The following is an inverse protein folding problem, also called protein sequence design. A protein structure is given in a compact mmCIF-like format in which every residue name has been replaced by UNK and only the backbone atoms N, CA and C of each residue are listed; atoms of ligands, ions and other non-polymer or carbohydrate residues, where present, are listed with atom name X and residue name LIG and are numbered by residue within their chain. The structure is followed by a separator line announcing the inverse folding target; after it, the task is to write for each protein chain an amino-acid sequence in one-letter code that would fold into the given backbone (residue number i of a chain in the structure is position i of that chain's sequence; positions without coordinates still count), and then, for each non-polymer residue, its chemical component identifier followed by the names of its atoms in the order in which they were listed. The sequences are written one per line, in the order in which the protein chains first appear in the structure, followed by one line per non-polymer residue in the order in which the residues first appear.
data_IF_429867771245
#
_entry.id   IF_429867771245
#
_cell.length_a   1.000
_cell.length_b   1.000
_cell.length_c   1.000
_cell.angle_alpha   90.00
_cell.angle_beta   90.00
_cell.angle_gamma   90.00
#
_symmetry.space_group_name_H-M   'P 1'
#
loop_
_entity.id
_entity.type
_entity.pdbx_description
1 polymer ?
#
# COMPACT_ATOMS: atom_id res chain seq x y z
N UNK A 1 17.27 -0.36 23.78
CA UNK A 1 16.26 1.37 23.68
C UNK A 1 15.78 1.99 22.48
N UNK A 2 14.53 2.15 22.30
CA UNK A 2 14.13 2.88 20.87
C UNK A 2 13.38 4.07 21.08
N UNK A 3 12.87 4.46 19.81
CA UNK A 3 11.91 5.96 20.00
C UNK A 3 10.44 5.26 20.32
N UNK A 4 9.82 6.35 20.86
CA UNK A 4 8.55 6.23 21.34
C UNK A 4 7.06 5.96 20.09
N UNK A 5 6.98 4.54 20.18
CA UNK A 5 5.70 4.21 19.05
C UNK A 5 4.38 5.31 19.08
N UNK A 6 4.74 6.03 17.98
CA UNK A 6 3.25 7.03 17.57
C UNK A 6 3.66 8.61 17.73
N UNK A 7 5.39 9.02 17.91
CA UNK A 7 6.06 10.31 17.55
C UNK A 7 6.01 10.55 16.18
N UNK A 8 5.40 11.33 15.76
CA UNK A 8 5.61 11.74 14.27
C UNK A 8 6.77 11.51 13.40
N UNK A 9 8.23 11.81 14.50
CA UNK A 9 9.09 11.54 13.92
C UNK A 9 10.32 10.26 13.84
N UNK A 10 9.75 9.58 14.70
CA UNK A 10 9.98 8.08 15.21
C UNK A 10 10.51 7.25 14.34
N UNK A 11 9.55 7.27 13.16
CA UNK A 11 9.26 6.78 12.14
C UNK A 11 10.27 6.84 10.75
N UNK A 12 10.39 8.15 10.77
CA UNK A 12 11.55 8.85 9.90
C UNK A 12 12.90 8.33 10.40
N UNK A 13 13.24 8.70 11.90
CA UNK A 13 14.80 8.29 12.21
C UNK A 13 14.99 6.74 12.57
N UNK A 14 14.07 6.05 12.22
CA UNK A 14 14.29 4.75 12.24
C UNK A 14 14.12 4.06 10.75
N UNK A 15 13.73 5.13 9.65
CA UNK A 15 14.24 4.77 8.48
C UNK A 15 15.39 4.82 7.90
N UNK A 16 15.65 6.23 8.82
CA UNK A 16 17.54 7.03 8.72
C UNK A 16 18.43 5.78 9.16
N UNK A 17 17.89 5.13 10.38
CA UNK A 17 18.84 4.64 10.80
C UNK A 17 18.81 3.04 9.93
N UNK A 18 18.03 2.64 9.30
CA UNK A 18 18.06 0.99 8.70
C UNK A 18 18.75 1.68 7.46
N UNK A 19 18.00 2.49 7.23
CA UNK A 19 18.98 3.33 5.58
C UNK A 19 20.21 3.00 5.88
N UNK A 20 21.01 3.37 6.90
CA UNK A 20 22.55 2.90 6.92
C UNK A 20 23.06 1.69 7.68
N UNK A 21 22.30 1.04 8.01
CA UNK A 21 22.51 -0.22 8.42
C UNK A 21 22.45 -1.20 6.96
N UNK A 22 21.49 -1.28 6.43
CA UNK A 22 21.12 -1.63 5.12
C UNK A 22 21.83 -1.63 3.57
N UNK A 23 22.32 -0.24 3.51
CA UNK A 23 23.39 0.18 2.57
C UNK A 23 23.99 -1.03 1.95
N UNK A 24 25.03 -1.46 2.74
CA UNK A 24 26.11 -2.63 2.13
C UNK A 24 25.16 -3.81 2.04
N UNK A 25 24.21 -4.04 2.45
CA UNK A 25 23.14 -5.44 2.16
C UNK A 25 23.03 -5.16 0.77
N UNK A 26 22.30 -3.54 0.69
CA UNK A 26 21.57 -3.62 -0.35
C UNK A 26 22.22 -3.53 -1.51
N UNK A 27 24.11 -2.66 -1.45
CA UNK A 27 24.78 -3.56 -2.83
C UNK A 27 25.03 -4.37 -2.71
N UNK A 28 25.80 -5.65 -1.61
CA UNK A 28 26.10 -6.58 -2.01
C UNK A 28 25.00 -7.85 -2.67
N UNK A 29 23.55 -7.69 -2.10
CA UNK A 29 22.06 -8.18 -2.72
C UNK A 29 22.11 -7.21 -4.71
N UNK A 30 22.46 -6.46 -4.58
CA UNK A 30 22.47 -6.07 -6.56
C UNK A 30 23.46 -6.64 -6.93
N UNK A 31 24.46 -6.19 -6.46
CA UNK A 31 25.76 -7.48 -6.85
C UNK A 31 25.64 -8.83 -7.54
N UNK A 32 24.79 -9.42 -6.78
CA UNK A 32 24.12 -10.81 -7.30
C UNK A 32 23.08 -10.93 -8.22
N UNK A 33 22.31 -9.79 -8.43
CA UNK A 33 21.58 -10.00 -9.41
C UNK A 33 20.37 -10.35 -8.34
N UNK A 34 20.43 -9.99 -7.24
CA UNK A 34 19.14 -10.65 -6.17
C UNK A 34 18.57 -9.20 -6.70
N UNK A 35 17.36 -9.14 -5.01
CA UNK A 35 16.02 -8.31 -4.90
C UNK A 35 15.84 -7.95 -3.74
N UNK A 36 16.12 -6.41 -3.52
CA UNK A 36 16.38 -6.15 -1.43
C UNK A 36 14.89 -5.47 -1.61
N UNK A 37 13.86 -5.58 -1.08
CA UNK A 37 12.92 -4.77 -0.82
C UNK A 37 12.00 -4.86 0.88
N UNK A 38 12.26 -3.88 1.39
CA UNK A 38 11.85 -3.31 2.43
C UNK A 38 10.59 -2.40 3.03
N UNK A 39 9.50 -3.02 3.90
CA UNK A 39 8.62 -2.42 4.32
C UNK A 39 8.65 -2.28 5.58
N UNK A 40 8.99 -0.64 6.73
CA UNK A 40 9.58 -0.36 7.59
C UNK A 40 10.20 -1.27 7.97
N UNK A 41 9.95 -2.66 8.93
CA UNK A 41 10.55 -3.24 9.91
C UNK A 41 10.57 -4.77 8.64
N UNK A 42 9.84 -4.72 8.04
CA UNK A 42 9.82 -5.79 7.53
C UNK A 42 10.71 -6.14 6.00
N UNK A 43 11.77 -7.02 5.95
CA UNK A 43 12.53 -7.34 4.61
C UNK A 43 12.25 -8.86 4.12
N UNK A 44 12.52 -8.26 2.60
CA UNK A 44 12.35 -9.07 1.40
C UNK A 44 13.37 -9.52 0.74
N UNK A 45 14.46 -10.67 1.07
CA UNK A 45 15.39 -10.55 -0.29
C UNK A 45 15.75 -12.03 -0.81
N UNK A 46 15.65 -11.86 -2.33
CA UNK A 46 15.87 -12.93 -3.32
C UNK A 46 17.38 -12.45 -3.48
N UNK A 47 18.46 -14.11 -3.81
CA UNK A 47 19.68 -13.86 -3.73
C UNK A 47 19.80 -15.58 -4.51
N UNK A 48 20.90 -14.93 -5.76
CA UNK A 48 21.80 -16.26 -6.36
C UNK A 48 23.05 -16.78 -5.46
N UNK A 49 23.25 -17.01 -4.55
CA UNK A 49 24.11 -17.87 -3.69
C UNK A 49 23.80 -18.79 -2.90
N UNK A 50 24.47 -19.95 -3.09
CA UNK A 50 24.12 -20.98 -2.13
C UNK A 50 23.53 -21.09 -0.64
N UNK A 51 23.08 -21.97 -0.17
CA UNK A 51 21.71 -21.58 0.81
C UNK A 51 23.72 -21.46 2.33
N UNK A 52 24.29 -22.32 1.92
CA UNK A 52 25.95 -21.96 2.85
C UNK A 52 26.51 -20.71 3.19
N UNK A 53 26.32 -20.10 2.06
CA UNK A 53 26.98 -18.67 1.91
C UNK A 53 26.25 -18.13 2.42
N UNK A 54 24.74 -18.10 2.04
CA UNK A 54 23.63 -17.43 3.07
C UNK A 54 23.52 -17.13 4.12
N UNK A 55 23.63 -18.12 4.69
CA UNK A 55 23.55 -18.25 6.14
C UNK A 55 25.11 -17.95 7.25
N UNK A 56 25.96 -17.69 6.57
CA UNK A 56 27.07 -17.16 7.07
C UNK A 56 27.05 -15.54 6.77
N UNK A 57 26.83 -15.39 5.94
CA UNK A 57 26.29 -13.63 5.39
C UNK A 57 25.42 -13.10 6.23
N UNK A 58 24.29 -13.60 6.64
CA UNK A 58 23.02 -13.49 7.30
C UNK A 58 23.81 -13.30 8.65
N UNK A 59 24.58 -13.88 9.53
CA UNK A 59 25.29 -13.99 10.34
C UNK A 59 26.67 -12.62 10.54
N UNK A 60 26.84 -12.40 9.70
CA UNK A 60 27.72 -11.13 9.40
C UNK A 60 26.88 -10.20 9.39
N UNK A 61 25.73 -9.68 8.81
CA UNK A 61 24.78 -9.00 9.01
C UNK A 61 24.23 -8.64 9.91
N UNK A 62 23.96 -9.86 10.81
CA UNK A 62 23.82 -9.41 12.40
C UNK A 62 24.81 -9.18 13.46
N UNK A 63 26.50 -8.87 12.99
CA UNK A 63 27.46 -8.25 13.39
C UNK A 63 27.29 -6.38 13.40
N UNK A 64 26.51 -6.20 12.05
CA UNK A 64 26.78 -4.81 11.64
C UNK A 64 26.54 -3.50 12.86
N UNK A 65 25.18 -4.15 13.72
CA UNK A 65 25.26 -3.43 14.69
C UNK A 65 24.43 -4.10 15.61
N UNK A 66 25.05 -4.10 17.27
CA UNK A 66 24.61 -4.64 18.43
C UNK A 66 22.76 -4.54 18.30
N UNK A 67 22.51 -3.68 18.12
CA UNK A 67 20.46 -3.06 18.28
C UNK A 67 19.83 -4.18 17.74
N UNK A 68 20.25 -4.54 16.39
CA UNK A 68 19.64 -4.65 15.04
C UNK A 68 19.92 -6.50 15.12
N UNK A 69 18.94 -7.59 15.25
CA UNK A 69 19.05 -8.91 15.09
C UNK A 69 17.83 -9.00 14.14
N UNK A 70 18.67 -9.36 12.58
CA UNK A 70 18.35 -9.96 11.30
C UNK A 70 17.50 -11.56 12.17
N UNK A 71 15.94 -11.58 12.25
CA UNK A 71 15.67 -13.08 11.92
C UNK A 71 14.88 -13.14 10.92
N UNK A 72 15.98 -14.14 10.24
CA UNK A 72 15.75 -14.73 8.80
C UNK A 72 14.38 -16.15 8.62
N UNK A 73 14.05 -16.07 7.67
CA UNK A 73 13.51 -17.39 7.50
C UNK A 73 13.39 -17.67 6.02
N UNK A 74 14.23 -18.61 5.10
CA UNK A 74 15.07 -19.02 4.21
C UNK A 74 14.50 -20.10 3.51
N UNK A 75 14.30 -20.14 2.51
CA UNK A 75 13.87 -21.27 1.54
C UNK A 75 12.64 -20.68 0.22
N UNK A 76 12.39 -21.48 -0.68
CA UNK A 76 12.17 -21.45 -1.75
C UNK A 76 10.27 -20.79 -1.28
N UNK A 77 9.95 -21.23 -0.14
CA UNK A 77 8.72 -20.04 0.04
C UNK A 77 8.77 -19.64 1.39
N UNK A 78 8.39 -18.60 1.21
CA UNK A 78 8.14 -17.32 2.69
C UNK A 78 6.91 -16.08 2.48
N UNK A 79 6.70 -15.85 3.20
CA UNK A 79 5.54 -15.10 3.34
C UNK A 79 6.33 -13.72 3.76
N UNK A 80 5.71 -12.51 2.94
CA UNK A 80 6.01 -11.00 3.00
C UNK A 80 5.03 -10.13 2.73
N UNK A 81 4.36 -9.66 4.13
CA UNK A 81 3.04 -8.66 4.09
C UNK A 81 1.80 -9.22 4.02
N UNK A 82 1.12 -9.21 3.09
CA UNK A 82 0.01 -10.04 2.91
C UNK A 82 0.49 -11.43 1.55
N UNK A 83 1.28 -11.10 1.31
CA UNK A 83 2.03 -12.34 0.00
C UNK A 83 2.65 -13.21 0.52
N UNK A 84 1.93 -14.45 0.12
CA UNK A 84 2.91 -15.58 0.10
C UNK A 84 3.50 -15.77 -1.08
N UNK A 85 4.85 -15.87 -1.37
CA UNK A 85 5.82 -15.62 -2.47
C UNK A 85 6.86 -17.29 -2.41
N UNK A 86 6.34 -17.82 -3.99
CA UNK A 86 7.09 -19.20 -3.81
C UNK A 86 8.32 -18.65 -4.88
N UNK A 87 9.20 -19.37 -4.90
CA UNK A 87 10.34 -19.14 -6.05
C UNK A 87 10.37 -20.75 -7.35
N UNK A 88 10.24 -20.87 -7.93
CA UNK A 88 10.04 -22.17 -8.95
C UNK A 88 11.18 -21.47 -10.13
N UNK A 89 12.24 -22.10 -9.72
CA UNK A 89 13.52 -22.32 -10.94
C UNK A 89 13.50 -20.35 -11.48
N UNK A 90 14.48 -19.44 -10.66
CA UNK A 90 13.98 -17.98 -10.18
C UNK A 90 12.71 -17.36 -11.06
N UNK A 91 11.95 -17.63 -11.00
CA UNK A 91 10.71 -17.38 -11.43
C UNK A 91 9.24 -16.85 -9.72
N UNK A 92 9.36 -15.57 -9.63
CA UNK A 92 8.38 -15.98 -8.27
C UNK A 92 6.74 -15.72 -8.43
N UNK A 93 6.30 -16.76 -8.07
CA UNK A 93 4.84 -16.80 -8.04
C UNK A 93 4.01 -16.01 -6.54
N UNK A 94 3.22 -15.44 -6.65
CA UNK A 94 2.74 -14.74 -6.03
C UNK A 94 1.47 -15.47 -5.30
N UNK A 95 0.79 -15.64 -3.88
CA UNK A 95 -0.61 -15.55 -3.96
C UNK A 95 -1.20 -14.99 -2.40
N UNK A 96 -2.61 -14.78 -1.94
CA UNK A 96 -2.48 -13.61 -0.77
C UNK A 96 -2.28 -14.88 0.32
N UNK A 97 -1.05 -14.51 1.16
CA UNK A 97 -0.87 -14.79 2.62
C UNK A 97 -2.28 -14.69 3.80
N UNK A 98 -3.07 -16.02 4.06
CA UNK A 98 -3.72 -15.71 5.32
C UNK A 98 -3.28 -16.64 6.70
N UNK A 99 -2.67 -15.87 7.32
CA UNK A 99 -1.86 -16.06 8.70
C UNK A 99 -2.66 -17.65 9.10
N UNK A 100 -1.90 -18.39 10.08
CA UNK A 100 -2.57 -19.56 10.57
C UNK A 100 -4.06 -19.36 11.37
N UNK A 101 -4.01 -17.96 12.20
CA UNK A 101 -4.96 -17.43 13.03
C UNK A 101 -6.02 -16.97 12.31
N UNK A 102 -6.25 -16.58 10.80
CA UNK A 102 -7.08 -16.22 10.31
C UNK A 102 -8.50 -16.65 10.10
N UNK A 103 -8.97 -15.93 10.54
CA UNK A 103 -10.84 -16.23 10.69
C UNK A 103 -11.52 -15.67 9.96
N UNK A 104 -12.15 -16.20 8.64
CA UNK A 104 -13.43 -15.12 7.62
C UNK A 104 -14.01 -14.52 8.20
N UNK A 105 -13.35 -13.70 9.46
CA UNK A 105 -14.52 -12.89 9.56
C UNK A 105 -14.85 -11.34 9.12
N UNK A 106 -15.30 -10.90 8.59
CA UNK A 106 -15.68 -9.58 7.45
C UNK A 106 -16.93 -8.93 8.34
N UNK A 107 -16.66 -7.51 8.02
CA UNK A 107 -18.20 -6.76 8.64
C UNK A 107 -19.29 -7.41 8.01
N UNK A 108 -20.21 -8.13 9.44
CA UNK A 108 -21.54 -9.21 8.76
C UNK A 108 -22.18 -8.31 8.16
N UNK A 109 -22.92 -8.67 7.01
CA UNK A 109 -23.89 -7.90 6.57
C UNK A 109 -25.48 -7.10 6.72
N UNK A 110 -25.35 -7.98 8.21
CA UNK A 110 -26.44 -7.15 9.04
C UNK A 110 -26.08 -6.40 10.04
N UNK A 111 -25.35 -6.01 10.00
CA UNK A 111 -24.68 -5.54 11.30
C UNK A 111 -24.89 -3.49 10.91
N UNK A 112 -24.88 -2.62 11.31
CA UNK A 112 -25.69 -1.49 11.75
C UNK A 112 -24.68 -0.29 11.08
N UNK A 113 -23.71 -0.74 10.12
CA UNK A 113 -22.95 0.00 9.33
C UNK A 113 -23.38 0.20 7.54
N UNK A 114 -22.73 1.45 7.01
CA UNK A 114 -23.34 2.11 5.99
C UNK A 114 -23.14 1.20 4.56
N UNK A 115 -24.11 0.84 4.11
CA UNK A 115 -23.88 0.39 3.13
C UNK A 115 -22.68 0.74 1.66
N UNK A 116 -22.21 1.23 1.93
CA UNK A 116 -20.68 1.64 1.04
C UNK A 116 -20.05 0.63 1.58
N UNK A 117 -19.71 0.38 2.74
CA UNK A 117 -18.43 0.09 3.05
C UNK A 117 -18.87 -1.46 3.09
N UNK A 118 -19.64 -2.17 3.22
CA UNK A 118 -20.29 -3.65 2.76
C UNK A 118 -20.07 -3.57 1.30
N UNK A 119 -20.52 -2.57 0.45
CA UNK A 119 -20.07 -2.38 -0.76
C UNK A 119 -18.58 -2.65 -1.08
N UNK A 120 -17.69 -2.31 -0.46
CA UNK A 120 -16.37 -1.91 -0.85
C UNK A 120 -15.45 -3.08 -0.11
N UNK A 121 -16.08 -3.91 0.44
CA UNK A 121 -15.53 -5.14 1.30
C UNK A 121 -14.93 -6.21 -0.07
N UNK A 122 -16.01 -6.79 -0.67
CA UNK A 122 -16.10 -8.11 -1.71
C UNK A 122 -15.65 -6.98 -3.03
N UNK A 123 -15.89 -5.88 -3.27
CA UNK A 123 -15.09 -4.85 -3.98
C UNK A 123 -13.73 -5.00 -4.01
N UNK A 124 -12.89 -4.52 -2.69
CA UNK A 124 -11.56 -4.46 -2.66
C UNK A 124 -10.66 -5.72 -2.33
N UNK A 125 -11.43 -6.67 -2.03
CA UNK A 125 -11.09 -7.92 -1.97
C UNK A 125 -10.77 -8.70 -2.87
N UNK A 126 -11.86 -8.79 -4.03
CA UNK A 126 -11.45 -8.98 -5.21
C UNK A 126 -10.10 -8.54 -5.99
N UNK A 127 -10.51 -7.20 -6.42
CA UNK A 127 -9.35 -6.24 -6.49
C UNK A 127 -8.05 -6.81 -6.04
N UNK A 128 -7.96 -6.78 -4.58
CA UNK A 128 -6.29 -7.69 -4.11
C UNK A 128 -6.51 -9.31 -4.34
N UNK A 129 -7.06 -9.97 -4.54
CA UNK A 129 -6.89 -11.37 -5.02
C UNK A 129 -6.17 -11.32 -6.47
N UNK A 130 -6.68 -10.15 -7.32
CA UNK A 130 -6.27 -10.64 -8.74
C UNK A 130 -5.26 -9.54 -8.11
N UNK A 131 -4.37 -9.30 -7.75
CA UNK A 131 -3.78 -8.52 -7.79
C UNK A 131 -2.34 -8.95 -7.20
N UNK A 132 -2.65 -9.99 -5.99
CA UNK A 132 -1.97 -10.85 -5.38
C UNK A 132 -1.44 -12.33 -5.39
N UNK A 133 -2.30 -12.87 -6.42
CA UNK A 133 -2.69 -14.15 -7.15
C UNK A 133 -1.24 -13.57 -8.86
N UNK A 134 -0.36 -14.68 -8.78
CA UNK A 134 0.20 -14.47 -10.12
C UNK A 134 -0.15 -15.38 -11.12
N UNK A 135 -1.03 -16.60 -10.90
CA UNK A 135 -1.81 -17.33 -11.72
C UNK A 135 -3.04 -17.21 -11.60
N UNK A 136 -3.86 -17.64 -12.65
CA UNK A 136 -5.14 -18.10 -12.74
C UNK A 136 -5.83 -19.00 -11.54
N UNK A 137 -5.01 -20.17 -11.31
CA UNK A 137 -6.02 -20.95 -10.81
C UNK A 137 -5.52 -20.41 -9.12
N UNK A 138 -4.75 -19.84 -8.65
CA UNK A 138 -4.34 -19.68 -7.21
C UNK A 138 -5.57 -18.13 -7.12
N UNK A 139 -5.66 -17.21 -8.09
CA UNK A 139 -6.82 -16.38 -8.06
C UNK A 139 -8.21 -17.17 -7.99
N UNK A 140 -8.46 -17.57 -8.68
CA UNK A 140 -9.93 -18.66 -8.68
C UNK A 140 -9.85 -19.13 -7.07
N UNK A 141 -8.91 -20.09 -6.73
CA UNK A 141 -8.70 -20.59 -5.28
C UNK A 141 -9.68 -18.99 -4.09
N UNK A 142 -8.49 -18.28 -4.46
CA UNK A 142 -8.83 -17.25 -3.85
C UNK A 142 -10.21 -16.34 -3.77
N UNK A 143 -11.18 -16.63 -5.03
CA UNK A 143 -11.71 -15.99 -5.39
C UNK A 143 -13.34 -17.06 -4.17
N UNK A 144 -13.23 -18.25 -4.28
CA UNK A 144 -14.36 -19.02 -3.79
C UNK A 144 -13.84 -18.75 -2.44
N UNK A 145 -12.88 -19.09 -1.56
CA UNK A 145 -12.55 -18.62 -0.50
C UNK A 145 -12.98 -17.15 0.04
N UNK A 146 -12.47 -16.11 -0.43
CA UNK A 146 -13.75 -15.12 -0.28
C UNK A 146 -14.96 -15.10 -0.44
N UNK A 147 -15.42 -16.06 -1.81
CA UNK A 147 -16.97 -16.09 -2.01
C UNK A 147 -17.56 -16.48 -0.23
N UNK A 148 -16.81 -17.62 0.06
CA UNK A 148 -17.24 -18.86 1.24
C UNK A 148 -17.20 -17.65 2.13
N UNK A 149 -16.39 -16.95 2.73
CA UNK A 149 -15.87 -16.31 3.54
C UNK A 149 -17.18 -15.28 3.47
N UNK A 150 -17.41 -14.57 2.77
CA UNK A 150 -18.54 -13.18 2.83
C UNK A 150 -19.92 -14.28 2.79
N UNK A 151 -20.35 -15.18 2.38
CA UNK A 151 -21.61 -15.82 2.43
C UNK A 151 -21.86 -16.18 3.94
N UNK A 152 -20.63 -16.38 4.50
CA UNK A 152 -20.37 -17.01 5.92
C UNK A 152 -21.09 -15.85 6.80
N UNK A 153 -20.54 -14.42 6.18
CA UNK A 153 -20.84 -13.36 6.98
C UNK A 153 -22.53 -12.98 6.39
N UNK A 154 -23.13 -13.18 6.16
CA UNK A 154 -24.91 -12.97 5.61
C UNK A 154 -24.80 -12.20 4.38
N UNK A 155 -23.59 -12.48 3.88
CA UNK A 155 -23.75 -11.03 1.94
C UNK A 155 -24.88 -11.70 1.56
N UNK A 156 -25.64 -11.03 0.76
CA UNK A 156 -26.57 -11.92 -0.16
C UNK A 156 -26.08 -12.28 -1.66
N UNK A 157 -26.36 -13.53 -2.32
CA UNK A 157 -25.22 -14.03 -3.26
C UNK A 157 -25.22 -12.62 -4.85
N UNK A 158 -26.46 -12.16 -5.11
CA UNK A 158 -26.77 -11.48 -5.88
C UNK A 158 -26.31 -10.08 -5.82
N UNK A 159 -25.65 -9.83 -4.46
CA UNK A 159 -25.22 -8.01 -3.79
C UNK A 159 -23.64 -8.67 -4.15
N UNK A 160 -23.27 -10.20 -4.08
CA UNK A 160 -21.70 -10.34 -4.26
C UNK A 160 -21.23 -9.78 -5.83
N UNK A 161 -22.19 -11.01 -6.49
CA UNK A 161 -21.84 -11.00 -7.78
C UNK A 161 -21.72 -9.64 -8.70
N UNK A 162 -22.86 -8.57 -8.15
CA UNK A 162 -22.73 -7.15 -8.89
C UNK A 162 -21.56 -6.53 -8.19
N UNK A 163 -21.04 -6.44 -6.91
CA UNK A 163 -19.71 -6.09 -6.59
C UNK A 163 -18.27 -6.21 -7.44
N UNK A 164 -18.71 -7.75 -7.66
CA UNK A 164 -17.20 -8.35 -8.43
C UNK A 164 -17.35 -7.98 -10.35
N UNK A 165 -18.75 -7.92 -10.55
CA UNK A 165 -19.11 -7.29 -11.46
C UNK A 165 -18.60 -5.58 -11.69
N UNK A 166 -18.49 -5.23 -10.55
CA UNK A 166 -18.30 -3.90 -10.35
C UNK A 166 -16.69 -3.65 -10.44
N UNK A 167 -16.09 -4.73 -10.31
CA UNK A 167 -14.63 -4.87 -10.66
C UNK A 167 -14.61 -5.17 -11.83
N UNK A 168 -15.21 -5.86 -12.82
CA UNK A 168 -15.08 -6.12 -13.87
C UNK A 168 -14.87 -4.88 -15.08
N UNK A 169 -16.23 -3.89 -14.63
CA UNK A 169 -16.66 -3.00 -15.32
C UNK A 169 -15.64 -1.64 -15.02
N UNK A 170 -15.53 -1.52 -13.84
CA UNK A 170 -14.16 -0.53 -13.30
C UNK A 170 -12.84 -0.97 -14.19
N UNK A 171 -12.31 -1.85 -15.03
CA UNK A 171 -11.21 -2.26 -15.54
C UNK A 171 -11.41 -2.26 -16.71
N UNK A 172 -12.49 -2.13 -17.45
CA UNK A 172 -13.36 -2.54 -18.94
C UNK A 172 -12.72 -3.96 -19.35
N UNK A 173 -13.24 -4.91 -18.65
CA UNK A 173 -12.36 -6.77 -18.72
C UNK A 173 -13.78 -6.73 -20.06
N UNK A 174 -13.71 -7.16 -21.27
CA UNK A 174 -15.05 -7.20 -21.67
C UNK A 174 -14.81 -8.73 -22.39
N UNK A 175 -13.80 -9.70 -21.63
CA UNK A 175 -14.19 -10.70 -21.50
C UNK A 175 -14.28 -11.07 -20.34
N UNK A 176 -14.66 -12.56 -20.16
CA UNK A 176 -14.38 -13.44 -19.14
C UNK A 176 -12.73 -13.88 -18.35
N UNK A 177 -12.86 -13.46 -17.56
CA UNK A 177 -11.50 -14.00 -16.41
C UNK A 177 -11.66 -15.46 -17.05
N UNK A 178 -10.11 -15.95 -17.48
CA UNK A 178 -9.30 -17.10 -18.29
C UNK A 178 -8.14 -17.36 -18.41
N UNK A 179 -7.74 -18.43 -18.03
CA UNK A 179 -6.44 -18.50 -18.15
C UNK A 179 -5.26 -17.89 -18.84
N UNK A 180 -5.99 -17.70 -19.94
CA UNK A 180 -5.43 -17.08 -21.32
C UNK A 180 -5.20 -15.64 -21.23
N UNK A 181 -6.18 -14.75 -20.89
CA UNK A 181 -6.18 -13.45 -20.67
C UNK A 181 -5.61 -12.87 -19.09
N UNK A 182 -5.61 -13.96 -18.07
CA UNK A 182 -5.26 -13.51 -16.76
C UNK A 182 -3.96 -12.62 -16.34
N UNK A 183 -2.88 -12.76 -16.93
CA UNK A 183 -1.56 -12.04 -16.84
C UNK A 183 -1.68 -11.08 -17.51
N UNK A 184 -2.44 -10.37 -18.78
CA UNK A 184 -2.46 -9.18 -19.16
C UNK A 184 -3.88 -8.48 -18.47
N UNK A 185 -5.03 -9.18 -18.13
CA UNK A 185 -5.24 -8.62 -16.74
C UNK A 185 -5.12 -8.02 -15.43
N UNK A 186 -4.08 -9.24 -14.99
CA UNK A 186 -3.84 -8.55 -13.75
C UNK A 186 -2.70 -7.74 -13.65
N UNK A 187 -1.65 -7.44 -14.91
CA UNK A 187 -0.75 -5.88 -14.97
C UNK A 187 -1.69 -5.32 -15.42
N UNK A 188 -3.02 -5.36 -16.09
CA UNK A 188 -3.79 -3.65 -16.16
C UNK A 188 -4.06 -2.86 -14.68
N UNK A 189 -4.87 -3.79 -14.09
CA UNK A 189 -5.51 -3.86 -12.77
C UNK A 189 -4.13 -3.31 -11.93
N UNK A 190 -2.82 -3.52 -11.63
CA UNK A 190 -1.79 -3.57 -10.91
C UNK A 190 -1.27 -2.14 -11.06
N UNK A 191 -1.02 -1.84 -12.46
CA UNK A 191 -0.46 -0.49 -13.44
C UNK A 191 -1.83 0.80 -13.17
N UNK A 192 -2.81 0.28 -13.04
CA UNK A 192 -4.15 0.97 -12.88
C UNK A 192 -3.83 2.31 -12.04
N UNK A 193 -3.67 1.77 -10.67
CA UNK A 193 -3.70 2.62 -9.85
C UNK A 193 -2.26 3.75 -9.56
N UNK A 194 -1.48 3.46 -10.22
CA UNK A 194 -0.28 3.97 -10.66
C UNK A 194 -0.54 5.39 -11.14
N UNK A 195 -1.51 6.37 -10.54
CA UNK A 195 -1.73 7.81 -11.19
C UNK A 195 -0.17 8.36 -10.81
N UNK A 196 0.04 8.66 -12.50
CA UNK A 196 1.93 9.54 -12.20
C UNK A 196 1.70 10.41 -11.10
N UNK A 197 2.28 10.96 -10.11
CA UNK A 197 2.58 11.55 -9.08
C UNK A 197 2.97 12.88 -10.61
N UNK A 198 2.02 14.08 -10.20
CA UNK A 198 2.45 15.49 -11.26
C UNK A 198 3.54 15.88 -10.43
N UNK A 199 4.42 15.23 -11.89
CA UNK A 199 5.43 16.72 -11.43
C UNK A 199 5.34 18.06 -11.63
N UNK A 200 5.70 17.81 -10.08
CA UNK A 200 5.10 19.54 -9.43
C UNK A 200 6.68 20.58 -10.02
N UNK A 201 6.16 21.63 -10.51
CA UNK A 201 7.95 22.55 -10.76
C UNK A 201 7.33 23.47 -9.98
N UNK A 202 8.69 22.94 -9.09
CA UNK A 202 8.72 23.45 -7.41
C UNK A 202 9.15 25.30 -7.53
N UNK A 203 9.51 25.69 -9.28
CA UNK A 203 10.13 27.04 -9.20
C UNK A 203 8.61 27.83 -9.67
N UNK A 204 7.67 27.28 -10.37
CA UNK A 204 6.52 27.85 -10.97
C UNK A 204 5.51 27.64 -10.06
N UNK A 205 5.44 26.47 -8.81
CA UNK A 205 4.47 26.24 -7.82
C UNK A 205 4.76 26.63 -6.47
N UNK A 206 3.60 27.61 -5.99
CA UNK A 206 3.78 28.10 -4.74
C UNK A 206 2.47 27.26 -3.82
N UNK A 207 2.83 26.43 -2.69
CA UNK A 207 2.29 25.56 -1.76
C UNK A 207 1.84 26.83 -0.40
N UNK A 208 0.64 26.79 -0.52
CA UNK A 208 -0.06 27.71 0.23
C UNK A 208 -1.17 26.69 1.25
N UNK A 209 -0.94 26.76 2.77
CA UNK A 209 -1.06 25.44 3.25
C UNK A 209 -2.22 26.73 4.03
N UNK A 210 -3.10 26.14 4.32
CA UNK A 210 -4.21 26.60 4.98
C UNK A 210 -4.88 25.84 6.39
N UNK A 211 -5.56 25.59 7.58
CA UNK A 211 -5.94 25.11 8.39
C UNK A 211 -7.43 25.50 7.91
N UNK A 212 -8.04 24.42 7.62
CA UNK A 212 -9.44 24.39 7.53
C UNK A 212 -9.97 24.29 8.74
N UNK A 213 -11.22 25.21 8.34
CA UNK A 213 -12.40 25.62 9.21
C UNK A 213 -13.76 26.03 8.46
N UNK A 214 -14.77 25.67 9.15
CA UNK A 214 -16.12 26.11 8.64
C UNK A 214 -15.92 27.54 8.07
N UNK A 215 -15.93 28.19 8.69
CA UNK A 215 -15.41 29.62 7.93
C UNK A 215 -14.75 29.41 6.74
N UNK A 216 -13.67 28.63 6.90
CA UNK A 216 -12.52 28.81 5.78
C UNK A 216 -13.62 28.50 4.46
N UNK A 217 -14.37 27.44 4.28
CA UNK A 217 -14.58 26.85 3.01
C UNK A 217 -14.65 27.68 1.80
N UNK A 218 -14.88 28.71 1.80
CA UNK A 218 -14.77 29.81 0.66
C UNK A 218 -12.98 30.35 1.08
N UNK A 219 -12.14 29.83 1.67
CA UNK A 219 -10.74 30.28 1.83
C UNK A 219 -10.49 29.96 -0.15
N UNK A 220 -10.76 28.80 -0.26
CA UNK A 220 -9.66 28.82 -1.73
C UNK A 220 -9.93 29.71 -3.15
N UNK A 221 -11.27 29.78 -3.35
CA UNK A 221 -11.71 30.50 -4.11
C UNK A 221 -11.63 32.35 -4.03
N UNK A 222 -11.78 32.33 -3.08
CA UNK A 222 -11.45 34.02 -2.22
C UNK A 222 -9.68 34.26 -2.63
N UNK A 223 -8.81 33.49 -1.88
CA UNK A 223 -7.66 33.52 -2.56
C UNK A 223 -7.31 33.40 -4.15
N UNK A 224 -8.10 32.60 -4.67
CA UNK A 224 -7.69 32.58 -6.09
C UNK A 224 -8.38 33.81 -7.09
N UNK A 225 -9.33 34.08 -6.29
CA UNK A 225 -10.15 35.81 -6.95
C UNK A 225 -9.02 36.97 -6.45
N UNK A 226 -8.60 36.87 -5.25
CA UNK A 226 -7.44 37.97 -5.05
C UNK A 226 -6.13 37.64 -5.53
N UNK A 227 -5.96 36.13 -5.62
CA UNK A 227 -4.36 36.07 -6.74
C UNK A 227 -4.53 36.62 -7.77
N UNK A 228 -5.54 35.92 -8.46
CA UNK A 228 -5.57 36.79 -10.20
C UNK A 228 -5.51 38.59 -9.62
N UNK A 229 -6.68 39.26 -9.26
CA UNK A 229 -6.20 40.34 -8.57
C UNK A 229 -5.21 41.05 -9.01
N UNK A 230 -4.60 41.00 -8.03
CA UNK A 230 -3.31 41.46 -7.46
C UNK A 230 -2.05 41.09 -8.18
N UNK A 231 -2.20 39.94 -8.40
CA UNK A 231 -0.63 39.09 -9.12
C UNK A 231 -0.53 38.75 -10.71
N UNK A 232 -1.59 39.22 -11.20
CA UNK A 232 -1.70 38.81 -13.12
C UNK A 232 -0.28 39.59 -13.62
N UNK A 233 -0.48 40.72 -13.25
CA UNK A 233 0.44 41.74 -13.70
C UNK A 233 1.66 42.14 -12.95
N UNK A 234 2.08 41.22 -11.69
CA UNK A 234 3.39 40.97 -11.13
C UNK A 234 4.35 40.22 -11.77
N UNK A 235 5.42 40.64 -11.55
CA UNK A 235 6.80 39.95 -11.81
C UNK A 235 6.55 38.50 -11.48
N UNK A 236 5.88 38.08 -10.16
CA UNK A 236 5.53 36.98 -10.37
C UNK A 236 4.05 35.87 -11.04
N UNK A 237 3.35 36.19 -11.56
CA UNK A 237 2.40 36.34 -12.53
C UNK A 237 2.39 34.12 -13.03
N UNK A 238 3.61 33.69 -13.32
CA UNK A 238 4.08 32.65 -13.54
C UNK A 238 3.85 31.50 -12.45
N UNK A 239 4.12 32.15 -11.28
CA UNK A 239 3.55 31.09 -10.25
C UNK A 239 2.61 31.08 -9.79
N UNK A 240 2.25 29.49 -10.25
CA UNK A 240 0.72 29.17 -9.95
C UNK A 240 0.74 28.85 -8.26
N UNK A 241 -0.43 29.57 -7.25
CA UNK A 241 -0.34 29.52 -6.23
C UNK A 241 -1.29 27.56 -6.21
N UNK A 242 -0.73 26.54 -5.40
CA UNK A 242 -1.92 25.71 -5.30
C UNK A 242 -1.88 25.39 -3.62
N UNK A 243 -3.11 25.35 -2.94
CA UNK A 243 -3.82 25.73 -1.75
C UNK A 243 -4.16 24.21 -1.27
N UNK A 244 -3.31 23.79 -0.46
CA UNK A 244 -3.60 22.76 0.38
C UNK A 244 -3.78 22.76 1.55
N UNK A 245 -5.36 22.02 2.13
CA UNK A 245 -5.33 22.51 3.42
C UNK A 245 -4.26 21.22 4.55
N UNK A 246 -3.99 21.39 5.40
CA UNK A 246 -3.71 20.99 6.74
C UNK A 246 -4.86 20.17 7.96
N UNK A 247 -4.67 19.12 8.01
CA UNK A 247 -5.56 18.59 8.84
C UNK A 247 -5.47 18.86 10.35
N UNK A 248 -5.92 19.74 10.77
CA UNK A 248 -5.36 19.95 12.47
C UNK A 248 -6.09 19.34 13.20
N UNK A 249 -5.84 18.14 13.55
CA UNK A 249 -5.97 17.44 14.80
C UNK A 249 -6.98 18.50 15.53
N UNK A 250 -8.65 18.55 15.44
CA UNK A 250 -9.03 19.42 15.94
C UNK A 250 -8.39 19.99 17.90
N UNK A 251 -8.48 20.99 17.82
CA UNK A 251 -8.55 21.63 18.90
C UNK A 251 -9.57 20.78 20.01
N UNK A 252 -10.52 20.89 19.72
CA UNK A 252 -11.39 20.02 20.46
C UNK A 252 -11.44 18.75 20.80
N UNK A 253 -10.12 18.00 20.39
CA UNK A 253 -9.91 16.31 21.21
C UNK A 253 -8.87 17.39 22.47
N UNK A 254 -8.16 17.85 21.95
CA UNK A 254 -6.60 18.83 23.18
C UNK A 254 -7.77 19.06 24.50
N UNK A 255 -8.84 19.87 24.23
CA UNK A 255 -10.18 20.22 25.58
C UNK A 255 -10.98 19.59 26.31
N UNK A 256 -11.26 18.16 25.19
CA UNK A 256 -11.50 16.73 25.79
C UNK A 256 -11.55 16.00 27.05
N UNK A 257 -9.97 16.32 27.38
CA UNK A 257 -9.28 16.00 28.42
C UNK A 257 -8.91 16.53 29.28
N UNK A 258 -9.80 17.60 29.33
CA UNK A 258 -10.07 18.59 31.07
C UNK A 258 -11.57 18.16 31.59
N UNK A 259 -11.76 16.60 31.80
CA UNK A 259 -12.54 16.36 32.55
C UNK A 259 -11.90 15.70 33.98
#
# INVERSE_FOLDING_TARGET
RGGAMGSPLTLTIANCYMFFFERDIVKQISNSNGLYIRYIDDIFITINWPTQHLSKQIDRWNKFDVNIKLKTQVGYTTNFLDLKIENKNGVLFTEVYHKPSYEPYYLPFNSIHPIHMKKNIPFEMLIRAIKYCSTFEAYLYEREKLRMALLLNKYPGEFLEKQFNRVIQKYDINQPISNKNYSTLREKIIYADKKAKITIDYNKTMFVHFTYCLNMRMFPVKFHTLWNKYFIESPINEIKPVIGTRNVKNLQQQLIRNK
#
